data_IF_002508399054
#
_entry.id   IF_002508399054
#
_cell.length_a   1.000
_cell.length_b   1.000
_cell.length_c   1.000
_cell.angle_alpha   90.00
_cell.angle_beta   90.00
_cell.angle_gamma   90.00
#
_symmetry.space_group_name_H-M   'P 1'
#
loop_
_entity.id
_entity.type
_entity.pdbx_description
1 polymer ?
#
# COMPACT_ATOMS: atom_id res chain seq x y z
N UNK A 1 1.83 -26.33 -25.94
CA UNK A 1 0.90 -25.49 -24.94
C UNK A 1 1.35 -24.89 -24.07
N UNK A 2 1.25 -23.70 -24.54
CA UNK A 2 1.51 -21.87 -24.38
C UNK A 2 1.43 -21.48 -22.95
N UNK A 3 1.99 -21.81 -22.27
CA UNK A 3 1.80 -21.17 -20.61
C UNK A 3 1.76 -19.83 -20.36
N UNK A 4 0.69 -19.04 -20.82
CA UNK A 4 0.82 -17.14 -20.97
C UNK A 4 0.70 -17.42 -19.14
N UNK A 5 1.70 -16.62 -18.85
CA UNK A 5 1.97 -16.36 -17.61
C UNK A 5 1.08 -14.52 -18.00
N UNK A 6 0.01 -14.79 -17.39
CA UNK A 6 -0.17 -13.70 -17.07
C UNK A 6 0.28 -12.64 -16.33
N UNK A 7 0.03 -11.34 -16.40
CA UNK A 7 1.12 -10.55 -15.92
C UNK A 7 0.25 -10.99 -14.32
N UNK A 8 1.25 -10.79 -13.16
CA UNK A 8 1.38 -11.52 -11.74
C UNK A 8 0.45 -10.11 -11.46
N UNK A 9 -0.78 -10.17 -10.85
CA UNK A 9 -1.68 -9.00 -10.14
C UNK A 9 -1.14 -8.23 -9.48
N UNK A 10 -0.92 -6.96 -9.44
CA UNK A 10 -0.41 -5.69 -8.84
C UNK A 10 -0.17 -5.77 -7.11
N UNK A 11 0.99 -6.14 -6.76
CA UNK A 11 1.20 -6.16 -5.39
C UNK A 11 1.08 -5.12 -4.21
N UNK A 12 0.22 -5.19 -3.56
CA UNK A 12 -0.22 -3.53 -2.88
C UNK A 12 -0.31 -4.24 -1.40
N UNK A 13 0.81 -3.12 -0.76
CA UNK A 13 1.33 -3.44 0.66
C UNK A 13 0.21 -2.47 1.34
N UNK A 14 -0.36 -3.38 2.43
CA UNK A 14 -1.23 -2.01 3.13
C UNK A 14 -0.58 -2.24 4.94
N UNK A 15 0.04 -0.78 4.85
CA UNK A 15 0.78 -0.15 6.11
C UNK A 15 -0.38 0.41 6.37
N UNK A 16 -0.72 0.09 8.16
CA UNK A 16 -1.88 0.57 8.91
C UNK A 16 -1.07 0.42 10.31
N UNK A 17 -2.12 1.44 11.11
CA UNK A 17 -1.79 0.87 12.61
C UNK A 17 -2.79 -0.48 13.06
N UNK A 18 -2.54 -0.85 14.32
CA UNK A 18 -3.05 -1.57 14.66
C UNK A 18 -4.63 -1.30 15.31
N UNK A 19 -5.03 -0.39 15.33
CA UNK A 19 -5.97 0.57 15.68
C UNK A 19 -7.26 0.90 14.22
N UNK A 20 -6.73 0.63 13.28
CA UNK A 20 -7.35 0.87 11.78
C UNK A 20 -8.28 -0.88 11.11
N UNK A 21 -7.18 -1.70 12.09
CA UNK A 21 -7.77 -3.25 11.46
C UNK A 21 -8.89 -3.18 10.47
N UNK A 22 -9.87 -2.95 10.99
CA UNK A 22 -11.29 -3.13 10.59
C UNK A 22 -11.46 -2.13 9.14
N UNK A 23 -10.98 -0.98 9.24
CA UNK A 23 -11.07 0.04 8.09
C UNK A 23 -10.35 -0.87 7.12
N UNK A 24 -9.16 -1.43 7.11
CA UNK A 24 -8.08 -1.98 6.29
C UNK A 24 -8.81 -3.04 6.04
N UNK A 25 -9.64 -4.16 6.87
CA UNK A 25 -9.65 -5.24 6.19
C UNK A 25 -11.03 -4.62 5.36
N UNK A 26 -11.63 -4.11 4.87
CA UNK A 26 -12.63 -3.47 4.02
C UNK A 26 -11.99 -3.16 2.67
N UNK A 27 -10.92 -2.51 3.23
CA UNK A 27 -9.80 -1.60 1.90
C UNK A 27 -9.17 -2.71 1.11
N UNK A 28 -8.65 -4.13 1.88
CA UNK A 28 -8.06 -5.44 1.66
C UNK A 28 -9.08 -5.79 0.29
N UNK A 29 -10.27 -6.30 0.85
CA UNK A 29 -11.03 -6.56 0.48
C UNK A 29 -11.80 -5.97 -0.78
N UNK A 30 -12.10 -4.63 -0.96
CA UNK A 30 -12.28 -3.69 -1.69
C UNK A 30 -11.05 -3.70 -3.60
N UNK A 31 -9.81 -4.05 -3.19
CA UNK A 31 -8.90 -3.76 -3.89
C UNK A 31 -8.72 -5.20 -4.13
N UNK A 32 -8.89 -6.10 -3.70
CA UNK A 32 -8.99 -7.50 -4.41
C UNK A 32 -9.93 -7.76 -5.13
N UNK A 33 -11.41 -6.89 -4.82
CA UNK A 33 -12.44 -6.84 -5.69
C UNK A 33 -12.30 -6.05 -7.21
N UNK A 34 -11.27 -5.45 -7.04
CA UNK A 34 -10.69 -4.30 -8.06
C UNK A 34 -9.72 -5.37 -9.13
N UNK A 35 -9.41 -6.33 -8.57
CA UNK A 35 -8.27 -7.59 -9.49
C UNK A 35 -6.78 -7.62 -8.99
N UNK A 36 -6.69 -6.64 -8.04
CA UNK A 36 -5.28 -6.00 -7.33
C UNK A 36 -5.18 -7.80 -6.40
N UNK A 37 -3.75 -7.51 -5.82
CA UNK A 37 -3.11 -8.51 -4.88
C UNK A 37 -2.74 -7.60 -3.80
N UNK A 38 -3.89 -7.59 -2.77
CA UNK A 38 -3.40 -6.70 -1.26
C UNK A 38 -2.62 -7.86 -0.18
N UNK A 39 -1.76 -6.94 0.25
CA UNK A 39 -0.65 -7.96 1.22
C UNK A 39 -1.05 -7.18 2.33
N UNK A 40 -1.84 -8.15 3.44
CA UNK A 40 -2.06 -7.33 4.68
C UNK A 40 -1.00 -8.69 5.83
N UNK A 41 -0.22 -8.11 6.84
CA UNK A 41 0.35 -8.56 7.67
C UNK A 41 -0.67 -9.43 8.74
N UNK A 42 -1.65 -9.42 8.86
CA UNK A 42 -2.60 -10.11 9.66
C UNK A 42 -3.12 -11.44 8.95
N UNK A 43 -2.94 -11.47 7.97
CA UNK A 43 -3.49 -12.30 7.07
C UNK A 43 -2.17 -13.34 6.89
N UNK A 44 -1.23 -12.70 6.29
CA UNK A 44 -0.10 -13.09 5.46
C UNK A 44 1.27 -13.74 6.27
N UNK A 45 1.49 -13.07 8.09
CA UNK A 45 1.98 -13.68 8.82
C UNK A 45 1.99 -14.98 9.66
N UNK A 46 2.03 -16.19 9.78
CA UNK A 46 2.93 -17.23 9.94
C UNK A 46 2.99 -17.14 11.53
N UNK A 47 2.25 -18.31 12.34
CA UNK A 47 3.19 -18.36 13.71
C UNK A 47 4.60 -18.75 13.35
N UNK A 48 5.25 -17.98 14.35
CA UNK A 48 7.04 -18.22 13.85
C UNK A 48 7.98 -17.61 13.28
N UNK A 49 7.23 -16.81 12.50
CA UNK A 49 8.03 -16.06 11.30
C UNK A 49 8.57 -14.53 12.03
N UNK A 50 9.15 -14.02 12.15
CA UNK A 50 10.03 -12.50 12.62
C UNK A 50 9.47 -11.75 11.90
N UNK A 51 8.50 -10.79 12.59
CA UNK A 51 7.48 -10.37 11.35
C UNK A 51 8.25 -9.01 10.97
N UNK A 52 9.61 -8.71 11.89
CA UNK A 52 9.82 -7.45 11.15
C UNK A 52 10.60 -7.53 9.78
N UNK A 53 11.10 -8.48 9.52
CA UNK A 53 11.89 -9.19 8.49
C UNK A 53 11.20 -9.55 7.74
N UNK A 54 9.94 -10.31 7.76
CA UNK A 54 8.99 -10.60 6.75
C UNK A 54 7.88 -9.09 6.16
N UNK A 55 7.69 -8.27 6.93
CA UNK A 55 7.35 -6.91 6.40
C UNK A 55 8.27 -6.29 5.66
N UNK A 56 9.56 -5.84 5.89
CA UNK A 56 10.44 -5.76 5.50
C UNK A 56 10.92 -6.17 4.12
N UNK A 57 10.55 -7.56 3.82
CA UNK A 57 10.67 -8.56 2.65
C UNK A 57 9.43 -7.81 1.41
N UNK A 58 8.29 -7.90 2.37
CA UNK A 58 7.24 -7.32 1.64
C UNK A 58 6.92 -5.86 1.38
N UNK A 59 7.55 -5.39 1.81
CA UNK A 59 7.61 -3.58 1.14
C UNK A 59 8.31 -3.82 0.24
N UNK A 60 9.69 -4.25 0.28
CA UNK A 60 10.97 -4.20 -0.86
C UNK A 60 9.86 -5.20 -2.64
N UNK A 61 9.75 -5.79 -2.29
CA UNK A 61 8.73 -6.76 -3.42
C UNK A 61 7.37 -6.56 -3.73
N UNK A 62 7.14 -5.24 -3.21
CA UNK A 62 5.62 -4.70 -3.22
C UNK A 62 5.45 -4.01 -4.77
N UNK A 63 4.63 -3.68 -5.29
CA UNK A 63 4.89 -2.78 -6.34
C UNK A 63 4.38 -1.30 -5.81
N UNK A 64 3.55 -1.21 -5.02
CA UNK A 64 2.57 -0.18 -4.05
C UNK A 64 2.38 -0.07 -2.75
N UNK A 65 3.06 0.47 -1.99
CA UNK A 65 2.68 0.70 -0.59
C UNK A 65 1.47 1.45 -0.28
N UNK A 66 -0.07 1.37 0.08
CA UNK A 66 -0.57 1.91 0.68
C UNK A 66 -0.37 2.66 2.37
N UNK A 67 -0.33 3.80 2.68
CA UNK A 67 0.13 4.56 3.77
C UNK A 67 -1.55 4.87 4.24
N UNK A 68 -1.87 3.94 5.17
CA UNK A 68 -3.17 4.13 5.85
C UNK A 68 -3.36 5.21 7.16
N UNK A 69 -4.02 6.16 6.77
CA UNK A 69 -3.86 7.08 7.75
C UNK A 69 -5.08 7.40 8.35
N UNK A 70 -5.29 7.17 9.48
CA UNK A 70 -6.45 7.68 10.57
C UNK A 70 -5.73 8.84 11.78
N UNK A 71 -6.61 9.28 12.41
CA UNK A 71 -6.21 10.15 13.61
C UNK A 71 -5.50 8.84 14.79
N UNK A 72 -5.77 7.80 14.76
CA UNK A 72 -5.39 6.97 15.59
C UNK A 72 -3.90 6.57 15.31
N UNK A 73 -3.72 6.34 13.53
CA UNK A 73 -2.15 6.02 13.02
C UNK A 73 -1.14 7.65 13.17
N UNK A 74 -2.32 8.48 12.81
CA UNK A 74 -0.90 9.73 12.40
C UNK A 74 -0.33 10.56 13.64
N UNK A 75 -1.04 10.05 15.06
CA UNK A 75 -0.13 10.53 16.37
C UNK A 75 0.17 9.71 16.97
N UNK A 76 0.36 8.25 16.82
CA UNK A 76 1.12 7.29 17.30
C UNK A 76 2.80 7.10 16.75
N UNK A 77 3.18 7.07 17.96
CA UNK A 77 4.68 6.30 17.60
C UNK A 77 4.87 4.75 17.77
N UNK A 78 5.45 4.07 17.39
CA UNK A 78 5.61 2.98 16.88
C UNK A 78 5.71 2.13 16.12
N UNK A 79 5.92 1.07 15.35
CA UNK A 79 6.29 0.25 14.43
C UNK A 79 6.06 1.08 13.35
N UNK A 80 4.80 1.17 13.47
CA UNK A 80 4.09 1.41 12.01
C UNK A 80 5.15 2.69 11.11
N UNK A 81 5.87 3.42 12.40
CA UNK A 81 6.42 4.82 11.50
C UNK A 81 8.08 4.16 11.20
N UNK A 82 8.50 3.25 11.77
CA UNK A 82 9.16 2.53 11.11
C UNK A 82 9.05 1.44 9.77
N UNK A 83 8.38 1.23 9.50
CA UNK A 83 7.55 0.85 8.28
C UNK A 83 7.46 1.84 7.28
N UNK A 84 6.57 2.79 7.69
CA UNK A 84 6.57 3.67 7.06
C UNK A 84 7.76 4.49 6.37
N UNK A 85 9.02 4.86 7.34
CA UNK A 85 9.65 4.81 6.89
C UNK A 85 11.07 4.32 6.10
N UNK A 86 11.00 2.90 6.52
CA UNK A 86 11.12 2.31 5.17
C UNK A 86 10.86 1.83 4.18
N UNK A 87 9.44 2.27 3.86
CA UNK A 87 8.74 2.01 2.37
C UNK A 87 8.95 3.45 2.04
N UNK A 88 9.45 4.54 2.47
CA UNK A 88 9.73 5.81 2.14
C UNK A 88 11.22 5.38 1.67
N UNK A 89 12.11 5.01 2.18
CA UNK A 89 13.67 4.39 2.01
C UNK A 89 13.47 3.76 0.35
N UNK A 90 12.63 3.02 0.53
CA UNK A 90 12.31 1.93 -0.53
C UNK A 90 11.94 2.87 -2.02
N UNK A 91 11.13 3.98 -1.70
CA UNK A 91 10.37 4.62 -2.49
C UNK A 91 11.33 6.02 -3.43
N UNK A 92 12.80 6.17 -2.61
CA UNK A 92 13.45 6.87 -3.19
C UNK A 92 14.44 6.53 -3.54
N UNK A 93 14.73 4.63 -4.02
CA UNK A 93 15.23 3.79 -4.63
C UNK A 93 13.97 3.91 -5.96
N UNK A 94 13.32 4.20 -5.98
CA UNK A 94 12.67 4.30 -7.31
C UNK A 94 12.60 5.29 -8.41
N UNK A 95 12.26 4.98 -9.77
CA UNK A 95 12.73 5.85 -10.97
C UNK A 95 11.76 7.02 -10.35
N UNK A 96 12.02 8.14 -10.54
CA UNK A 96 11.21 9.38 -10.67
C UNK A 96 10.02 9.61 -11.26
N UNK A 97 8.95 9.96 -10.15
CA UNK A 97 7.48 9.98 -11.05
C UNK A 97 6.66 8.34 -10.71
N UNK A 98 7.67 7.30 -10.30
CA UNK A 98 7.01 5.91 -10.13
C UNK A 98 6.41 6.34 -8.73
N UNK A 99 4.81 5.94 -8.80
CA UNK A 99 3.73 5.52 -7.86
C UNK A 99 3.86 4.55 -7.45
N UNK A 100 4.87 4.51 -5.85
CA UNK A 100 5.46 3.27 -5.39
C UNK A 100 4.69 3.62 -3.54
N UNK A 101 4.21 4.86 -3.53
CA UNK A 101 3.59 5.49 -2.31
C UNK A 101 2.41 5.95 -2.50
N UNK A 102 1.28 5.62 -1.44
CA UNK A 102 -0.40 6.56 -1.44
C UNK A 102 -0.59 6.48 -0.32
N UNK A 103 -0.46 7.90 0.01
CA UNK A 103 -1.05 8.13 1.36
C UNK A 103 -2.88 8.16 1.05
N UNK A 104 -3.32 7.04 2.21
CA UNK A 104 -4.86 7.02 1.66
C UNK A 104 -5.40 7.00 3.33
N UNK A 105 -6.25 8.02 3.59
CA UNK A 105 -6.94 8.69 4.15
C UNK A 105 -8.29 7.52 4.96
N UNK A 106 -8.66 7.37 5.58
CA UNK A 106 -9.54 5.94 6.27
C UNK A 106 -10.18 7.16 6.95
N UNK A 107 -10.37 8.19 7.35
CA UNK A 107 -10.71 9.24 7.76
C UNK A 107 -10.55 10.43 7.79
N UNK A 108 -11.36 11.76 8.05
CA UNK A 108 -10.77 12.91 8.17
C UNK A 108 -9.26 13.09 9.39
N UNK A 109 -8.46 13.72 8.72
CA UNK A 109 -6.43 13.35 9.47
C UNK A 109 -5.85 14.62 8.76
N UNK A 110 -4.72 14.88 9.50
CA UNK A 110 -3.78 15.59 9.18
C UNK A 110 -2.83 14.42 8.54
N UNK A 111 -2.47 14.44 7.15
CA UNK A 111 -1.33 14.20 6.18
C UNK A 111 0.08 14.45 7.23
N UNK A 112 0.92 13.46 7.60
CA UNK A 112 1.95 14.13 7.97
C UNK A 112 2.79 14.06 6.97
N UNK A 113 3.82 15.39 7.25
CA UNK A 113 4.53 16.50 6.48
C UNK A 113 5.84 15.20 5.64
N UNK A 114 5.78 14.34 6.05
CA UNK A 114 6.90 13.60 5.27
C UNK A 114 6.15 12.75 4.23
N UNK A 115 5.28 12.74 4.05
CA UNK A 115 3.61 12.10 2.87
C UNK A 115 3.73 12.96 2.18
N UNK A 116 3.28 14.44 2.92
CA UNK A 116 2.64 15.54 1.95
C UNK A 116 3.56 16.00 0.71
N UNK A 117 4.43 14.89 -0.09
CA UNK A 117 4.98 15.62 -1.12
C UNK A 117 3.84 14.56 -2.25
N UNK A 118 3.45 13.69 -1.89
CA UNK A 118 2.08 13.31 -2.75
C UNK A 118 1.30 13.11 -2.13
N UNK A 119 0.11 13.25 -3.45
CA UNK A 119 -1.10 13.48 -3.20
C UNK A 119 -2.04 12.12 -2.81
N UNK A 120 -2.99 12.14 -1.93
CA UNK A 120 -3.39 11.26 -1.00
C UNK A 120 -4.92 11.04 -1.76
N UNK A 121 -5.40 10.09 -1.46
CA UNK A 121 -7.10 9.49 -1.50
C UNK A 121 -7.29 9.68 0.10
N UNK A 122 -8.78 10.79 -0.39
CA UNK A 122 -9.55 10.53 0.95
C UNK A 122 -10.67 9.26 0.45
N UNK A 123 -10.30 8.24 1.50
CA UNK A 123 -11.20 7.45 0.90
C UNK A 123 -12.40 6.87 1.65
N UNK A 124 -13.13 7.66 2.58
CA UNK A 124 -14.14 8.18 3.25
C UNK A 124 -14.91 8.80 2.27
N UNK A 125 -14.60 8.93 1.44
CA UNK A 125 -15.83 10.20 0.58
C UNK A 125 -15.64 8.87 -0.57
N UNK A 126 -17.16 9.79 -1.38
CA UNK A 126 -17.86 9.12 -2.43
C UNK A 126 -16.66 8.41 -3.60
N UNK A 127 -15.95 9.56 -4.03
CA UNK A 127 -14.95 9.21 -5.00
C UNK A 127 -13.40 8.64 -4.24
N UNK A 128 -13.01 8.10 -3.43
CA UNK A 128 -12.26 7.82 -2.87
C UNK A 128 -11.86 6.46 -3.34
N UNK A 129 -12.80 5.59 -3.72
CA UNK A 129 -12.75 4.37 -4.10
C UNK A 129 -12.40 4.45 -5.66
N UNK A 130 -13.11 5.28 -6.57
CA UNK A 130 -12.37 5.09 -8.32
C UNK A 130 -10.91 6.37 -8.05
N UNK A 131 -10.54 6.53 -7.28
CA UNK A 131 -9.64 7.35 -7.23
C UNK A 131 -7.98 6.74 -6.64
N UNK A 132 -8.78 5.69 -5.87
CA UNK A 132 -7.52 4.66 -5.53
C UNK A 132 -7.42 3.82 -7.14
N UNK A 133 -8.13 3.41 -7.74
CA UNK A 133 -8.45 2.49 -8.56
C UNK A 133 -7.71 2.79 -9.89
N UNK A 134 -7.88 4.28 -10.11
CA UNK A 134 -7.13 4.95 -11.06
C UNK A 134 -5.60 4.84 -10.70
N UNK A 135 -5.31 5.30 -9.89
CA UNK A 135 -3.82 5.10 -9.09
C UNK A 135 -3.18 3.57 -9.21
N UNK A 136 -4.01 2.84 -8.96
CA UNK A 136 -3.34 1.12 -8.95
C UNK A 136 -3.41 0.87 -10.54
N UNK A 137 -4.36 0.83 -11.29
CA UNK A 137 -4.20 0.98 -12.96
C UNK A 137 -3.09 1.37 -13.44
N UNK A 138 -3.15 2.41 -13.07
CA UNK A 138 -1.78 3.44 -13.94
C UNK A 138 -0.37 2.70 -13.10
N UNK A 139 -0.31 2.50 -12.13
CA UNK A 139 1.13 1.64 -11.38
C UNK A 139 0.67 0.09 -12.54
N UNK A 140 -0.02 -0.39 -12.50
CA UNK A 140 -0.14 -1.78 -12.96
C UNK A 140 0.46 -1.69 -14.63
N UNK A 141 -0.06 -0.83 -15.28
CA UNK A 141 -0.04 -0.64 -16.48
C UNK A 141 1.49 -0.13 -16.69
N UNK A 142 2.10 0.11 -15.88
CA UNK A 142 3.76 0.90 -16.26
C UNK A 142 4.52 -0.07 -15.60
N UNK A 143 4.26 -1.39 -15.28
CA UNK A 143 4.70 -2.64 -14.95
C UNK A 143 4.66 -3.51 -16.01
N UNK A 144 3.91 -3.42 -16.86
CA UNK A 144 3.45 -4.55 -18.09
C UNK A 144 3.82 -4.26 -19.19
N UNK A 145 4.95 -2.40 -19.11
CA UNK A 145 5.95 -2.06 -19.98
C UNK A 145 7.40 -2.27 -20.09
N UNK A 146 7.40 -2.87 -18.53
CA UNK A 146 8.96 -3.16 -17.98
C UNK A 146 9.82 -4.54 -18.69
N UNK A 147 8.99 -5.76 -19.11
CA UNK A 147 9.36 -6.50 -20.01
C UNK A 147 9.75 -6.73 -21.08
N UNK A 148 10.22 -5.68 -21.84
CA UNK A 148 10.67 -5.88 -23.01
C UNK A 148 12.04 -5.18 -23.02
#
# INVERSE_FOLDING_TARGET
MDHVSHPSALQVFLCHSSGDKAAVRKLHDDILTLGFNPWLDELRLLPGQDWKVEIKKAIRKTDVVIVCLSNKSVTKSGFVQAEIKYALDVADEQPEGTIFIIPLRLEECKVPDRLSQWQWVDYYKENGRDQLQRALRTRAATLEFRED
#
